data_IF_443833479358
#
_entry.id   IF_443833479358
#
_cell.length_a   1.000
_cell.length_b   1.000
_cell.length_c   1.000
_cell.angle_alpha   90.00
_cell.angle_beta   90.00
_cell.angle_gamma   90.00
#
_symmetry.space_group_name_H-M   'P 1'
#
loop_
_entity.id
_entity.type
_entity.pdbx_description
1 polymer ?
#
# COMPACT_ATOMS: atom_id res chain seq x y z
N UNK A 1 0.12 6.70 -7.14
CA UNK A 1 0.73 8.45 -6.98
C UNK A 1 -0.89 9.40 -7.72
N UNK A 2 -0.59 10.15 -6.97
CA UNK A 2 -2.04 11.46 -7.32
C UNK A 2 -1.00 11.54 -9.05
N UNK A 3 -2.24 11.93 -9.58
CA UNK A 3 -1.85 13.12 -10.83
C UNK A 3 -1.00 14.27 -10.34
N UNK A 4 -0.28 14.56 -11.46
CA UNK A 4 0.49 15.19 -11.85
C UNK A 4 -0.47 16.64 -12.00
N UNK A 5 -1.20 17.41 -10.56
CA UNK A 5 -1.58 18.96 -11.17
C UNK A 5 -0.31 19.68 -11.28
N UNK A 6 -0.46 20.51 -12.73
CA UNK A 6 1.02 21.22 -12.92
C UNK A 6 1.63 22.15 -11.91
N UNK A 7 0.41 22.39 -10.28
CA UNK A 7 1.09 22.71 -9.64
C UNK A 7 0.57 22.66 -8.26
N UNK A 8 0.24 21.70 -8.20
CA UNK A 8 -0.14 20.69 -7.06
C UNK A 8 0.94 20.27 -5.90
N UNK A 9 0.57 20.03 -4.98
CA UNK A 9 1.77 19.12 -3.47
C UNK A 9 2.22 18.07 -3.69
N UNK A 10 1.60 17.35 -5.00
CA UNK A 10 2.06 16.10 -5.21
C UNK A 10 2.87 16.26 -6.64
N UNK A 11 3.47 17.46 -7.18
CA UNK A 11 4.11 16.81 -8.42
C UNK A 11 5.42 16.45 -8.41
N UNK A 12 6.39 16.53 -6.73
CA UNK A 12 7.29 16.04 -6.57
C UNK A 12 7.51 14.69 -6.19
N UNK A 13 6.25 14.42 -5.53
CA UNK A 13 6.22 12.81 -5.58
C UNK A 13 6.14 11.87 -6.90
N UNK A 14 5.04 12.66 -7.75
CA UNK A 14 4.84 11.93 -8.87
C UNK A 14 6.75 12.04 -9.69
N UNK A 15 7.47 12.99 -9.49
CA UNK A 15 8.36 13.20 -10.08
C UNK A 15 9.55 11.92 -10.04
N UNK A 16 9.48 11.67 -8.27
CA UNK A 16 10.29 11.25 -7.67
C UNK A 16 10.11 9.95 -8.01
N UNK A 17 8.65 9.36 -7.64
CA UNK A 17 8.16 7.60 -8.29
C UNK A 17 8.67 7.89 -9.62
N UNK A 18 8.79 8.33 -10.33
CA UNK A 18 9.11 8.19 -12.11
C UNK A 18 10.93 7.59 -12.11
N UNK A 19 11.50 9.02 -11.45
CA UNK A 19 12.66 8.48 -11.18
C UNK A 19 13.00 7.19 -10.53
N UNK A 20 12.48 6.71 -9.62
CA UNK A 20 12.57 5.60 -8.71
C UNK A 20 12.73 4.36 -10.08
N UNK A 21 11.35 4.32 -10.71
CA UNK A 21 10.96 3.83 -11.46
C UNK A 21 12.28 3.37 -12.74
N UNK A 22 12.35 4.35 -13.32
CA UNK A 22 13.46 4.24 -14.36
C UNK A 22 15.26 4.10 -13.45
N UNK A 23 15.70 4.10 -12.28
CA UNK A 23 16.33 3.26 -11.73
C UNK A 23 16.40 1.93 -11.77
N UNK A 24 14.95 1.44 -11.23
CA UNK A 24 14.86 0.25 -10.77
C UNK A 24 14.97 -0.75 -12.43
N UNK A 25 14.17 -0.08 -13.53
CA UNK A 25 14.14 -0.57 -14.26
C UNK A 25 15.44 -0.66 -15.42
N UNK A 26 16.70 -0.16 -15.15
CA UNK A 26 17.85 0.16 -15.29
C UNK A 26 18.88 -0.58 -14.53
N UNK A 27 18.60 -1.27 -13.71
CA UNK A 27 19.90 -2.15 -12.81
C UNK A 27 18.43 -3.67 -12.71
N UNK A 28 18.04 -3.46 -13.75
CA UNK A 28 17.36 -4.99 -14.21
C UNK A 28 16.95 -5.08 -15.99
N UNK A 29 18.17 -5.13 -16.04
CA UNK A 29 17.78 -4.78 -17.65
C UNK A 29 17.16 -5.86 -18.72
N UNK A 30 17.34 -6.94 -17.68
CA UNK A 30 16.66 -8.60 -18.60
C UNK A 30 15.61 -8.77 -18.08
N UNK A 31 14.45 -7.88 -17.39
CA UNK A 31 13.23 -8.19 -17.34
C UNK A 31 12.77 -6.76 -16.83
N UNK A 32 11.22 -6.59 -17.03
CA UNK A 32 10.27 -5.44 -16.83
C UNK A 32 9.84 -5.59 -15.55
N UNK A 33 10.52 -5.37 -14.49
CA UNK A 33 10.31 -5.91 -13.10
C UNK A 33 8.63 -5.06 -12.85
N UNK A 34 8.31 -3.82 -13.34
CA UNK A 34 6.95 -3.70 -12.63
C UNK A 34 5.73 -4.49 -13.73
N UNK A 35 6.45 -4.90 -14.92
CA UNK A 35 5.14 -5.98 -15.76
C UNK A 35 5.04 -7.08 -14.69
N UNK A 36 6.13 -7.68 -14.34
CA UNK A 36 6.50 -9.08 -13.63
C UNK A 36 5.97 -8.95 -12.07
N UNK A 37 5.77 -7.63 -11.49
CA UNK A 37 5.34 -7.55 -10.23
C UNK A 37 3.51 -7.28 -10.22
N UNK A 38 3.34 -5.95 -11.36
CA UNK A 38 1.89 -6.12 -11.29
C UNK A 38 1.21 -7.49 -11.56
N UNK A 39 1.88 -8.25 -13.12
CA UNK A 39 0.76 -9.37 -13.26
C UNK A 39 0.72 -10.35 -11.96
N UNK A 40 1.77 -10.52 -11.34
CA UNK A 40 1.81 -11.28 -9.92
C UNK A 40 1.14 -10.87 -9.02
N UNK A 41 0.48 -9.69 -9.09
CA UNK A 41 -0.62 -9.15 -7.90
C UNK A 41 -1.98 -9.48 -8.84
N UNK A 42 -1.84 -9.18 -9.98
CA UNK A 42 -2.92 -9.14 -10.87
C UNK A 42 -3.47 -10.97 -10.78
N UNK A 43 -2.83 -11.64 -10.30
CA UNK A 43 -3.00 -13.53 -10.58
C UNK A 43 -3.25 -14.14 -9.05
N UNK A 44 -2.80 -13.09 -8.34
CA UNK A 44 -3.05 -13.45 -6.73
C UNK A 44 -4.16 -13.14 -6.51
N UNK A 45 -5.13 -14.49 -5.82
CA UNK A 45 -6.36 -14.72 -5.57
C UNK A 45 -6.76 -15.31 -3.77
N UNK A 46 -5.09 -15.62 -3.66
CA UNK A 46 -5.19 -16.49 -2.20
C UNK A 46 -5.26 -16.01 -0.92
N UNK A 47 -5.70 -14.75 -0.72
CA UNK A 47 -5.26 -13.69 0.61
C UNK A 47 -6.15 -14.30 1.94
N UNK A 48 -7.75 -14.43 0.94
CA UNK A 48 -8.96 -14.85 1.88
C UNK A 48 -8.69 -16.26 2.52
N UNK A 49 -7.96 -17.20 1.35
CA UNK A 49 -8.18 -18.54 2.23
C UNK A 49 -6.99 -18.38 2.87
N UNK A 50 -5.77 -17.60 2.81
CA UNK A 50 -4.24 -17.64 3.74
C UNK A 50 -4.54 -17.20 4.79
N UNK A 51 -5.53 -15.89 4.97
CA UNK A 51 -5.84 -15.29 6.38
C UNK A 51 -6.07 -15.78 7.45
N UNK A 52 -7.16 -16.80 7.42
CA UNK A 52 -7.35 -17.50 8.89
C UNK A 52 -6.38 -18.61 9.59
N UNK A 53 -5.00 -18.91 8.64
CA UNK A 53 -4.13 -19.19 8.96
C UNK A 53 -2.91 -18.37 10.07
N UNK A 54 -3.11 -16.92 9.59
CA UNK A 54 -2.40 -15.74 10.54
C UNK A 54 -3.35 -16.06 11.95
N UNK A 55 -2.26 -16.23 13.00
CA UNK A 55 -1.95 -16.00 14.14
C UNK A 55 -1.68 -15.58 15.23
N UNK A 56 -0.84 -14.33 14.61
CA UNK A 56 -0.20 -13.11 15.05
C UNK A 56 -1.22 -11.61 14.98
N UNK A 57 -1.27 -10.87 15.71
CA UNK A 57 -1.97 -9.51 15.65
C UNK A 57 -1.17 -9.18 14.32
N UNK A 58 -2.80 -8.54 13.58
CA UNK A 58 -2.66 -7.97 12.06
C UNK A 58 -2.59 -6.54 11.79
N UNK A 59 -2.41 -5.38 11.66
CA UNK A 59 -2.54 -4.42 11.71
C UNK A 59 -3.07 -3.75 10.03
N UNK A 60 -4.05 -3.88 9.37
CA UNK A 60 -4.66 -3.22 8.29
C UNK A 60 -4.59 -1.50 8.43
N UNK A 61 -3.75 -1.25 8.05
CA UNK A 61 -3.10 0.69 7.60
C UNK A 61 -3.55 0.91 6.46
N UNK A 62 -4.59 1.76 6.19
CA UNK A 62 -5.06 1.71 4.41
C UNK A 62 -5.54 3.40 5.14
N UNK A 63 -5.29 3.71 3.14
CA UNK A 63 -5.85 5.60 2.77
C UNK A 63 -7.14 5.17 2.22
N UNK A 64 -7.75 6.28 2.93
CA UNK A 64 -9.14 6.52 2.80
C UNK A 64 -9.45 6.86 1.67
N UNK A 65 -8.63 7.26 0.29
CA UNK A 65 -8.97 7.54 -0.82
C UNK A 65 -8.16 6.80 -1.43
N UNK A 66 -7.21 5.63 -1.11
CA UNK A 66 -6.64 4.38 -2.03
C UNK A 66 -7.72 3.96 -3.31
N UNK A 67 -7.31 4.51 -4.41
CA UNK A 67 -8.37 3.65 -5.25
C UNK A 67 -7.54 2.25 -6.04
N UNK A 68 -6.07 2.00 -5.57
CA UNK A 68 -5.54 0.85 -5.91
C UNK A 68 -5.76 -0.25 -5.54
N UNK A 69 -5.70 -0.02 -4.02
CA UNK A 69 -6.63 -1.64 -3.26
C UNK A 69 -7.37 -0.22 -2.21
N UNK A 70 -8.64 -0.17 -2.27
CA UNK A 70 -9.44 0.83 -1.69
C UNK A 70 -9.50 0.06 -0.21
N UNK A 71 -9.57 0.76 0.53
CA UNK A 71 -10.17 0.17 2.04
C UNK A 71 -11.71 -0.75 1.92
N UNK A 72 -12.32 -0.66 1.13
CA UNK A 72 -13.21 -2.10 0.94
C UNK A 72 -12.53 -3.47 0.82
N UNK A 73 -11.41 -3.43 -0.41
CA UNK A 73 -10.79 -5.09 -0.04
C UNK A 73 -10.19 -5.03 1.04
N UNK A 74 -9.44 -4.54 1.89
CA UNK A 74 -8.91 -4.46 3.17
C UNK A 74 -9.68 -5.13 4.25
N UNK A 75 -10.87 -4.31 3.90
CA UNK A 75 -11.96 -4.56 5.11
C UNK A 75 -12.86 -6.29 5.02
N UNK A 76 -12.42 -6.35 4.00
CA UNK A 76 -13.37 -7.48 3.20
C UNK A 76 -11.96 -8.91 3.68
N UNK A 77 -10.49 -8.71 3.72
CA UNK A 77 -9.73 -9.38 3.85
C UNK A 77 -9.73 -9.81 5.39
N UNK A 78 -9.47 -8.47 6.51
CA UNK A 78 -9.91 -8.45 8.01
C UNK A 78 -10.99 -9.37 8.43
N UNK A 79 -11.69 -9.48 7.91
CA UNK A 79 -13.04 -10.51 7.79
C UNK A 79 -12.65 -12.02 8.70
N UNK A 80 -11.72 -12.55 7.46
CA UNK A 80 -11.11 -13.41 7.67
C UNK A 80 -9.52 -13.52 9.07
N UNK A 81 -9.25 -12.56 9.09
CA UNK A 81 -8.53 -12.88 10.52
C UNK A 81 -9.06 -12.67 11.69
N UNK A 82 -8.24 -13.53 12.24
CA UNK A 82 -8.11 -14.02 13.92
C UNK A 82 -7.96 -12.53 14.84
N UNK A 83 -7.50 -11.54 14.76
CA UNK A 83 -7.05 -10.53 15.24
C UNK A 83 -6.34 -9.48 14.85
N UNK A 84 -7.81 -8.78 13.71
CA UNK A 84 -7.20 -8.02 12.86
C UNK A 84 -7.55 -6.08 13.69
N UNK A 85 -6.73 -5.61 13.66
CA UNK A 85 -7.40 -4.09 13.76
C UNK A 85 -6.92 -3.48 12.14
N UNK A 86 -8.11 -2.61 12.18
CA UNK A 86 -7.95 -1.48 10.76
C UNK A 86 -7.91 -0.36 11.38
N UNK A 87 -6.78 0.24 10.60
CA UNK A 87 -6.35 1.96 11.15
C UNK A 87 -6.85 2.81 9.30
N UNK A 88 -7.45 3.69 9.12
CA UNK A 88 -7.84 4.42 8.47
C UNK A 88 -7.01 6.00 8.31
N UNK A 89 -6.33 6.16 7.38
CA UNK A 89 -5.57 7.76 7.74
C UNK A 89 -6.30 8.53 6.24
N UNK A 90 -5.97 9.98 6.67
CA UNK A 90 -6.37 10.44 5.54
C UNK A 90 -5.17 10.50 3.81
N UNK A 91 -5.40 9.48 3.34
CA UNK A 91 -4.18 9.50 2.75
C UNK A 91 -4.43 9.32 1.06
N UNK A 92 -3.96 8.50 0.39
CA UNK A 92 -4.14 7.67 -0.76
C UNK A 92 -3.30 6.37 -0.88
N UNK A 93 -2.76 6.15 -2.30
CA UNK A 93 -2.05 4.60 -1.58
C UNK A 93 -0.45 4.96 -1.33
N UNK A 94 -0.19 5.79 -1.13
CA UNK A 94 1.52 6.05 -0.58
C UNK A 94 1.06 6.70 0.37
N UNK A 95 0.77 5.83 1.39
CA UNK A 95 0.69 6.11 3.04
C UNK A 95 1.51 6.95 3.51
N UNK A 96 2.92 6.50 3.34
CA UNK A 96 4.14 6.92 4.36
C UNK A 96 4.42 8.24 3.56
N UNK A 97 3.98 8.58 2.39
CA UNK A 97 4.50 9.76 1.77
C UNK A 97 3.58 11.17 2.32
N UNK A 98 1.94 10.57 1.88
CA UNK A 98 0.98 11.50 1.94
C UNK A 98 0.60 12.01 3.74
N UNK A 99 0.62 10.94 4.16
CA UNK A 99 0.39 11.02 5.75
C UNK A 99 1.36 10.44 7.26
N UNK A 100 2.81 10.74 6.46
CA UNK A 100 4.29 10.04 7.59
C UNK A 100 3.62 10.01 9.34
N UNK A 101 3.21 11.17 9.50
CA UNK A 101 2.76 11.04 11.07
C UNK A 101 1.17 10.23 11.34
N UNK A 102 0.33 10.62 10.68
CA UNK A 102 -0.39 9.36 10.75
C UNK A 102 0.00 7.59 10.69
N UNK A 103 0.69 7.51 9.66
CA UNK A 103 1.33 6.07 9.69
C UNK A 103 2.24 5.72 10.76
N UNK A 104 3.14 6.73 11.01
CA UNK A 104 3.95 6.10 12.73
C UNK A 104 3.32 6.38 13.86
N UNK A 105 2.54 6.85 13.82
CA UNK A 105 1.22 6.84 14.84
C UNK A 105 0.66 5.44 14.90
N UNK A 106 -0.50 4.99 14.75
CA UNK A 106 -0.69 3.96 13.85
C UNK A 106 0.00 2.42 14.15
N UNK A 107 1.40 2.75 13.75
CA UNK A 107 2.58 1.24 13.59
C UNK A 107 3.49 2.04 15.03
N UNK A 108 3.30 2.64 16.13
CA UNK A 108 3.65 2.85 17.38
C UNK A 108 2.79 2.35 18.12
N UNK A 109 1.52 2.63 17.97
CA UNK A 109 0.33 2.51 19.09
C UNK A 109 0.05 0.96 18.83
N UNK A 110 -0.19 0.23 17.79
CA UNK A 110 0.47 -1.04 17.61
C UNK A 110 1.03 -1.86 17.67
N UNK A 111 2.56 -1.42 17.93
CA UNK A 111 3.81 -2.24 18.40
C UNK A 111 4.03 -2.03 19.72
N UNK A 112 3.30 -1.04 20.26
CA UNK A 112 3.16 -1.05 21.60
C UNK A 112 1.93 -1.34 22.59
N UNK A 113 1.46 -1.94 21.92
CA UNK A 113 -0.20 -2.75 22.62
C UNK A 113 0.07 -4.24 22.88
#
# INVERSE_FOLDING_TARGET
>A
CPPPSALGPGTWLYGGSRALMRRVLASNPQVNVFYTGFKACDSYAGGEQAMPAVHCPTLFLVGKHDQMTPPKSAKALAQHARLAKIVEVNAGHALMTEAPDEVLFALRDFLSA
#
